data_IF_409979590182
#
_entry.id   IF_409979590182
#
_cell.length_a   1.000
_cell.length_b   1.000
_cell.length_c   1.000
_cell.angle_alpha   90.00
_cell.angle_beta   90.00
_cell.angle_gamma   90.00
#
_symmetry.space_group_name_H-M   'P 1'
#
loop_
_entity.id
_entity.type
_entity.pdbx_description
1 polymer ?
#
# COMPACT_ATOMS: atom_id res chain seq x y z
N UNK A 1 -36.56 51.39 19.76
CA UNK A 1 -35.31 51.23 18.64
C UNK A 1 -34.41 50.38 19.94
N UNK A 2 -34.31 49.49 19.30
CA UNK A 2 -33.01 48.58 19.72
C UNK A 2 -32.61 47.59 18.41
N UNK A 3 -31.66 48.03 17.63
CA UNK A 3 -30.72 47.19 16.92
C UNK A 3 -29.51 46.99 17.67
N UNK A 4 -28.78 46.48 17.85
CA UNK A 4 -27.29 45.47 17.97
C UNK A 4 -26.89 43.97 17.22
N UNK A 5 -26.54 44.38 15.95
CA UNK A 5 -26.17 43.54 15.51
C UNK A 5 -24.76 42.92 15.64
N UNK A 6 -24.45 41.86 15.62
CA UNK A 6 -23.18 41.31 15.04
C UNK A 6 -21.57 41.42 15.90
N UNK A 7 -20.58 40.81 15.64
CA UNK A 7 -19.99 40.00 15.23
C UNK A 7 -19.44 38.74 16.15
N UNK A 8 -19.18 37.41 15.78
CA UNK A 8 -18.31 36.68 16.61
C UNK A 8 -17.02 35.89 15.54
N UNK A 9 -16.42 36.45 15.36
CA UNK A 9 -15.31 36.95 14.49
C UNK A 9 -14.68 35.48 14.60
N UNK A 10 -14.43 34.76 13.58
CA UNK A 10 -13.77 33.38 12.82
C UNK A 10 -12.83 33.08 13.50
N UNK A 11 -13.22 31.59 14.32
CA UNK A 11 -12.01 30.82 14.57
C UNK A 11 -12.33 29.71 13.93
N UNK A 12 -11.37 29.90 12.71
CA UNK A 12 -11.33 28.10 11.37
C UNK A 12 -10.24 27.72 11.86
N UNK A 13 -10.31 26.51 13.02
CA UNK A 13 -9.48 25.21 13.29
C UNK A 13 -8.78 25.03 12.30
N UNK A 14 -8.10 25.16 11.78
CA UNK A 14 -7.26 24.72 10.55
C UNK A 14 -6.51 23.59 11.41
N UNK A 15 -7.16 22.58 12.18
CA UNK A 15 -6.53 21.51 11.91
C UNK A 15 -5.57 20.69 11.03
N UNK A 16 -4.50 20.44 11.67
CA UNK A 16 -3.54 20.10 10.47
C UNK A 16 -4.03 18.64 9.81
N UNK A 17 -4.77 18.58 8.81
CA UNK A 17 -5.33 16.72 7.81
C UNK A 17 -4.03 16.19 8.40
N UNK A 18 -3.57 15.59 9.39
CA UNK A 18 -2.27 14.67 9.52
C UNK A 18 -2.64 13.24 9.38
N UNK A 19 -2.94 12.56 7.95
CA UNK A 19 -3.17 11.89 7.47
C UNK A 19 -3.18 10.91 8.54
N UNK A 20 -3.98 9.84 8.92
CA UNK A 20 -3.90 8.80 9.84
C UNK A 20 -2.87 7.84 9.32
N UNK A 21 -1.62 7.79 9.55
CA UNK A 21 -0.54 7.03 9.38
C UNK A 21 -1.14 5.82 10.06
N UNK A 22 -1.97 4.62 8.96
CA UNK A 22 -2.21 3.75 9.18
C UNK A 22 -0.98 2.90 9.49
N UNK A 23 -1.30 2.32 11.05
CA UNK A 23 -0.24 1.66 11.25
C UNK A 23 0.15 0.30 10.37
N UNK A 24 1.25 -0.26 10.10
CA UNK A 24 0.96 -0.96 9.07
C UNK A 24 0.78 -2.65 9.42
N UNK A 25 -0.27 -3.08 9.39
CA UNK A 25 -0.81 -4.17 9.70
C UNK A 25 0.01 -5.37 9.57
N UNK A 26 -0.36 -6.33 9.96
CA UNK A 26 0.47 -7.50 9.94
C UNK A 26 0.77 -8.52 8.76
N UNK A 27 2.29 -8.93 8.60
CA UNK A 27 2.39 -9.09 6.98
C UNK A 27 0.98 -10.22 6.81
N UNK A 28 0.45 -10.24 5.74
CA UNK A 28 -0.70 -11.14 4.84
C UNK A 28 -0.06 -12.31 4.05
N UNK A 29 1.05 -12.41 3.21
CA UNK A 29 1.47 -12.83 2.16
C UNK A 29 2.97 -12.76 2.24
N UNK A 30 4.01 -13.43 2.00
CA UNK A 30 5.48 -13.51 1.48
C UNK A 30 6.05 -13.67 0.41
N UNK A 31 6.52 -13.34 -0.46
CA UNK A 31 7.09 -13.33 -1.79
C UNK A 31 8.00 -14.34 -1.96
N UNK A 32 7.42 -15.49 -2.17
CA UNK A 32 8.70 -16.98 -1.95
C UNK A 32 9.12 -17.18 -3.12
N UNK A 33 9.00 -16.81 -4.80
CA UNK A 33 9.32 -16.51 -5.80
C UNK A 33 9.60 -15.56 -6.52
N UNK A 34 10.52 -15.41 -7.20
CA UNK A 34 10.79 -14.19 -8.60
C UNK A 34 11.27 -15.14 -9.86
N UNK A 35 10.04 -15.24 -10.30
CA UNK A 35 10.82 -15.49 -12.29
C UNK A 35 11.01 -14.19 -12.60
N UNK A 36 11.65 -13.59 -13.32
CA UNK A 36 11.49 -12.11 -14.08
C UNK A 36 11.40 -12.41 -15.71
N UNK A 37 11.57 -13.71 -16.10
CA UNK A 37 11.55 -13.52 -17.43
C UNK A 37 12.45 -12.86 -18.62
N UNK A 38 11.34 -11.99 -19.43
CA UNK A 38 11.63 -11.04 -20.28
C UNK A 38 10.92 -9.39 -19.54
N UNK A 39 10.99 -10.16 -18.64
CA UNK A 39 9.93 -8.63 -17.94
C UNK A 39 10.23 -8.17 -16.65
N UNK A 40 9.79 -8.24 -15.70
CA UNK A 40 9.99 -7.78 -14.37
C UNK A 40 8.91 -7.53 -12.93
N UNK A 41 9.06 -8.26 -11.47
CA UNK A 41 8.47 -8.21 -10.98
C UNK A 41 8.64 -6.90 -10.26
N UNK A 42 7.72 -6.02 -9.67
CA UNK A 42 7.78 -4.73 -8.86
C UNK A 42 7.01 -4.82 -7.31
N UNK A 43 7.44 -3.95 -6.58
CA UNK A 43 6.47 -4.40 -5.08
C UNK A 43 6.43 -2.02 -4.80
N UNK A 44 5.20 -2.03 -4.65
CA UNK A 44 4.66 -0.61 -3.79
C UNK A 44 3.98 -0.99 -2.32
N UNK A 45 5.18 -0.35 -1.83
CA UNK A 45 4.71 -0.54 -0.54
C UNK A 45 3.67 0.40 -0.19
N UNK A 46 2.73 0.20 1.02
CA UNK A 46 1.36 0.74 1.09
C UNK A 46 1.66 2.60 1.30
N UNK A 47 3.06 2.61 2.05
CA UNK A 47 3.65 3.73 2.20
C UNK A 47 4.40 4.28 1.48
N UNK A 48 4.86 3.72 0.33
CA UNK A 48 5.77 4.19 -0.43
C UNK A 48 4.52 4.56 -1.66
N UNK A 49 5.50 5.91 -2.73
CA UNK A 49 4.68 6.55 -3.72
C UNK A 49 5.31 5.37 -4.82
N UNK A 50 6.94 5.13 -4.91
CA UNK A 50 6.93 4.41 -6.27
C UNK A 50 7.20 3.00 -6.18
N UNK A 51 7.32 2.24 -7.69
CA UNK A 51 7.53 1.02 -7.26
C UNK A 51 9.16 0.62 -7.54
N UNK A 52 9.44 -0.29 -6.51
CA UNK A 52 10.86 -0.98 -6.50
C UNK A 52 11.06 -2.46 -6.75
N UNK A 53 12.63 -2.98 -7.19
CA UNK A 53 12.56 -4.07 -7.17
C UNK A 53 12.29 -4.81 -6.14
N UNK A 54 11.35 -5.96 -5.81
CA UNK A 54 11.58 -6.83 -4.49
C UNK A 54 12.79 -7.50 -4.07
N UNK A 55 12.85 -7.65 -2.79
CA UNK A 55 13.69 -8.64 -2.54
C UNK A 55 13.45 -10.19 -2.06
N UNK A 56 13.60 -11.15 -2.11
CA UNK A 56 13.20 -12.72 -1.72
C UNK A 56 12.77 -12.74 -0.59
N UNK A 57 11.72 -13.19 -0.50
CA UNK A 57 11.12 -13.35 1.15
C UNK A 57 10.40 -12.14 2.14
N UNK A 58 10.23 -11.28 0.91
CA UNK A 58 9.64 -10.08 1.44
C UNK A 58 7.73 -10.10 1.51
N UNK A 59 8.25 -9.55 3.07
CA UNK A 59 6.74 -9.81 3.80
C UNK A 59 5.72 -8.50 3.09
N UNK A 60 4.66 -9.04 2.35
CA UNK A 60 3.32 -7.81 2.32
C UNK A 60 2.53 -7.71 3.54
N UNK A 61 2.12 -6.30 3.03
CA UNK A 61 1.07 -6.00 4.30
C UNK A 61 -0.15 -6.01 3.47
N UNK A 62 -1.18 -5.49 4.43
CA UNK A 62 -2.49 -5.16 4.27
C UNK A 62 -2.23 -3.56 2.93
N UNK A 63 -2.74 -3.60 1.87
CA UNK A 63 -2.79 -2.62 0.90
C UNK A 63 -1.03 -2.40 0.15
N UNK A 64 -0.23 -3.08 0.54
CA UNK A 64 0.97 -3.84 -0.22
C UNK A 64 0.53 -3.92 -1.65
N UNK A 65 0.93 -3.44 -2.97
CA UNK A 65 0.63 -4.04 -4.35
C UNK A 65 1.61 -4.76 -4.61
N UNK A 66 1.80 -6.01 -5.65
CA UNK A 66 2.55 -6.79 -6.62
C UNK A 66 1.94 -6.59 -7.46
N UNK A 67 3.25 -6.35 -8.40
CA UNK A 67 2.88 -6.03 -10.47
C UNK A 67 3.86 -7.30 -10.70
N UNK A 68 3.39 -8.00 -11.79
CA UNK A 68 4.77 -8.65 -12.82
C UNK A 68 4.30 -8.58 -14.21
N UNK A 69 5.20 -8.47 -14.98
CA UNK A 69 5.29 -7.71 -16.46
C UNK A 69 5.78 -8.18 -17.69
N UNK A 70 5.47 -8.14 -18.69
CA UNK A 70 5.60 -9.14 -20.09
C UNK A 70 5.64 -10.78 -19.37
N UNK A 71 6.34 -11.39 -19.26
CA UNK A 71 6.45 -13.19 -18.65
C UNK A 71 7.25 -13.26 -17.68
N UNK A 72 6.96 -11.96 -17.08
CA UNK A 72 7.70 -12.48 -15.61
C UNK A 72 6.40 -13.05 -14.36
N UNK A 73 6.72 -13.74 -13.47
CA UNK A 73 6.08 -14.50 -12.35
C UNK A 73 6.42 -13.92 -10.94
N UNK A 74 5.72 -13.99 -10.12
CA UNK A 74 5.82 -13.79 -8.78
C UNK A 74 4.83 -14.96 -7.65
N UNK A 75 5.32 -15.52 -6.85
CA UNK A 75 4.23 -16.64 -6.19
C UNK A 75 4.20 -15.96 -4.38
N UNK A 76 3.56 -15.17 -4.45
CA UNK A 76 3.10 -15.54 -2.96
C UNK A 76 3.02 -16.54 -1.90
N UNK A 77 2.82 -16.66 -1.30
CA UNK A 77 2.08 -17.64 -0.06
C UNK A 77 1.67 -16.72 1.11
N UNK A 78 0.37 -17.23 0.86
CA UNK A 78 -0.25 -16.57 2.45
C UNK A 78 0.12 -17.15 3.87
N UNK A 79 -0.05 -16.15 4.33
CA UNK A 79 0.42 -16.79 6.55
C UNK A 79 -1.10 -16.96 6.21
N UNK A 80 -1.02 -17.93 7.98
CA UNK A 80 -2.06 -18.90 8.08
C UNK A 80 -2.79 -19.71 7.08
N UNK A 81 -2.11 -20.21 6.04
CA UNK A 81 -2.60 -21.60 5.69
C UNK A 81 -3.63 -21.42 4.54
N UNK A 82 -3.42 -20.14 4.17
CA UNK A 82 -4.35 -19.64 2.90
C UNK A 82 -3.56 -20.12 1.42
N UNK A 83 -2.54 -20.78 1.37
CA UNK A 83 -2.37 -21.03 -0.21
C UNK A 83 -1.27 -20.39 -0.41
N UNK A 84 -1.29 -20.18 -2.15
CA UNK A 84 -0.53 -19.69 -2.46
C UNK A 84 -0.74 -19.11 -3.79
N UNK A 85 -0.72 -17.86 -4.34
CA UNK A 85 -0.91 -17.06 -5.59
C UNK A 85 -0.25 -17.09 -6.26
N UNK A 86 -0.30 -17.18 -7.44
CA UNK A 86 0.75 -16.94 -8.60
C UNK A 86 0.47 -15.32 -9.37
N UNK A 87 1.24 -14.42 -9.45
CA UNK A 87 1.04 -13.28 -10.12
C UNK A 87 1.57 -13.53 -11.66
N UNK A 88 1.11 -13.06 -12.66
CA UNK A 88 1.63 -12.79 -13.73
C UNK A 88 1.35 -11.21 -14.48
N UNK A 89 1.95 -11.14 -16.12
CA UNK A 89 1.09 -10.13 -16.37
C UNK A 89 -0.25 -10.16 -16.95
N UNK A 90 -1.02 -9.41 -16.81
CA UNK A 90 -3.02 -9.57 -17.47
C UNK A 90 -2.32 -9.26 -18.90
#
# INVERSE_FOLDING_TARGET
MNVVRYVFLGALLVAPAGGFAASPGDPVALLTEIRPGQGEVRVKQATDADWKAPLPLLSLRPGDQIRATRNATAVLMFVGGHGTLTVGAA
#
